data_IF_445529611034
#
_entry.id   IF_445529611034
#
_cell.length_a   1.000
_cell.length_b   1.000
_cell.length_c   1.000
_cell.angle_alpha   90.00
_cell.angle_beta   90.00
_cell.angle_gamma   90.00
#
_symmetry.space_group_name_H-M   'P 1'
#
loop_
_entity.id
_entity.type
_entity.pdbx_description
1 polymer ?
#
# COMPACT_ATOMS: atom_id res chain seq x y z
N UNK A 1 0.34 -10.71 -2.41
CA UNK A 1 -0.07 -9.96 -3.61
C UNK A 1 1.03 -8.88 -3.42
N UNK A 2 1.69 -8.18 -2.50
CA UNK A 2 2.88 -7.13 -2.01
C UNK A 2 4.21 -7.74 -2.01
N UNK A 3 3.97 -8.88 -1.81
CA UNK A 3 5.78 -9.49 -1.52
C UNK A 3 5.61 -10.59 -3.06
N UNK A 4 4.89 -11.63 -3.27
CA UNK A 4 4.88 -12.83 -3.86
C UNK A 4 4.41 -12.57 -4.62
N UNK A 5 3.52 -11.14 -5.18
CA UNK A 5 3.00 -11.22 -6.49
C UNK A 5 1.46 -12.07 -6.45
N UNK A 6 1.48 -13.02 -5.53
CA UNK A 6 0.10 -13.69 -5.34
C UNK A 6 -1.21 -13.18 -4.78
N UNK A 7 -2.24 -13.32 -5.60
CA UNK A 7 -3.87 -12.96 -4.96
C UNK A 7 -4.16 -14.01 -4.34
N UNK A 8 -4.69 -13.84 -3.20
CA UNK A 8 -5.17 -14.95 -2.41
C UNK A 8 -6.84 -14.51 -2.37
N UNK A 9 -8.01 -14.72 -2.59
CA UNK A 9 -9.39 -14.66 -2.33
C UNK A 9 -9.49 -14.36 -0.53
N UNK A 10 -10.05 -13.34 -0.25
CA UNK A 10 -10.30 -13.24 0.92
C UNK A 10 -11.47 -14.35 1.71
N UNK A 11 -12.53 -15.06 0.92
CA UNK A 11 -12.94 -16.35 1.55
C UNK A 11 -11.87 -17.56 2.00
N UNK A 12 -10.91 -17.74 0.89
CA UNK A 12 -10.04 -18.38 1.44
C UNK A 12 -9.16 -18.39 2.71
N UNK A 13 -8.74 -17.16 2.61
CA UNK A 13 -8.05 -16.56 3.88
C UNK A 13 -9.00 -16.78 4.96
N UNK A 14 -10.46 -16.36 5.26
CA UNK A 14 -11.65 -16.66 5.97
C UNK A 14 -11.60 -18.68 6.46
N UNK A 15 -11.62 -18.88 5.44
CA UNK A 15 -11.58 -20.88 5.37
C UNK A 15 -10.27 -21.50 6.38
N UNK A 16 -9.09 -20.99 6.12
CA UNK A 16 -8.08 -20.87 6.91
C UNK A 16 -7.97 -20.44 8.02
N UNK A 17 -8.28 -19.60 8.64
CA UNK A 17 -8.50 -18.97 10.05
C UNK A 17 -7.88 -17.87 10.23
N UNK A 18 -7.76 -17.19 8.95
CA UNK A 18 -6.78 -16.33 9.21
C UNK A 18 -7.52 -14.84 10.23
N UNK A 19 -6.93 -13.96 10.94
CA UNK A 19 -7.40 -13.01 11.22
C UNK A 19 -7.33 -11.92 10.50
N UNK A 20 -8.03 -10.85 10.08
CA UNK A 20 -7.98 -9.68 9.72
C UNK A 20 -6.97 -8.34 10.38
N UNK A 21 -5.55 -8.23 9.78
CA UNK A 21 -4.51 -7.52 10.30
C UNK A 21 -5.09 -5.95 9.74
N UNK A 22 -5.30 -5.53 11.16
CA UNK A 22 -4.84 -3.99 10.39
C UNK A 22 -3.82 -3.01 10.23
N UNK A 23 -2.18 -3.83 10.40
CA UNK A 23 -1.22 -2.76 10.15
C UNK A 23 -0.61 -4.39 9.62
N UNK A 24 -0.04 -4.13 8.56
CA UNK A 24 1.14 -5.23 7.98
C UNK A 24 2.54 -4.43 7.48
N UNK A 25 3.68 -4.94 8.14
CA UNK A 25 4.68 -4.23 7.90
C UNK A 25 5.67 -5.34 6.98
N UNK A 26 6.06 -4.45 5.33
CA UNK A 26 6.18 -5.18 4.59
C UNK A 26 8.50 -4.79 4.28
N UNK A 27 8.89 -5.49 4.34
CA UNK A 27 10.29 -5.34 4.03
C UNK A 27 10.99 -5.11 2.00
N UNK A 28 10.89 -4.11 1.35
CA UNK A 28 11.45 -4.15 -0.14
C UNK A 28 12.74 -3.80 -0.45
N UNK A 29 13.09 -4.79 -1.09
CA UNK A 29 14.65 -4.42 -1.48
C UNK A 29 14.60 -3.28 -2.82
N UNK A 30 15.45 -1.92 -2.54
CA UNK A 30 15.85 -1.16 -3.46
C UNK A 30 17.37 -1.14 -4.07
N UNK A 31 17.48 -0.96 -5.37
CA UNK A 31 18.97 -1.57 -5.69
C UNK A 31 18.31 -2.06 -7.07
N UNK A 32 19.83 -1.84 -7.99
CA UNK A 32 19.70 -2.45 -9.46
C UNK A 32 18.65 -4.03 -9.23
N UNK A 33 17.78 -3.47 -10.13
CA UNK A 33 16.96 -5.20 -10.14
C UNK A 33 17.48 -5.87 -11.59
N UNK A 34 19.29 -6.10 -11.81
CA UNK A 34 19.44 -6.91 -13.18
C UNK A 34 20.10 -7.99 -12.35
N UNK A 35 19.75 -9.11 -12.99
CA UNK A 35 20.64 -10.57 -12.72
C UNK A 35 22.41 -10.38 -12.42
N UNK A 36 22.67 -8.65 -13.17
CA UNK A 36 23.96 -8.67 -12.69
C UNK A 36 24.24 -7.58 -11.34
N UNK A 37 24.03 -8.12 -10.25
CA UNK A 37 24.25 -7.31 -9.01
C UNK A 37 25.89 -6.95 -9.27
N UNK A 38 26.38 -5.96 -9.50
CA UNK A 38 28.12 -5.94 -9.29
C UNK A 38 27.93 -6.48 -7.62
N UNK A 39 29.24 -6.83 -7.51
CA UNK A 39 29.74 -7.49 -6.06
C UNK A 39 29.86 -6.16 -5.31
N UNK A 40 29.63 -4.98 -5.05
CA UNK A 40 29.91 -4.06 -4.36
C UNK A 40 28.45 -2.88 -4.46
N UNK A 41 27.08 -3.56 -5.10
CA UNK A 41 26.09 -2.67 -5.23
C UNK A 41 25.60 -2.66 -3.20
N UNK A 42 25.49 -1.73 -2.50
CA UNK A 42 24.54 -2.17 -1.49
C UNK A 42 22.99 -2.06 -1.38
N UNK A 43 22.83 -3.05 -1.65
CA UNK A 43 21.06 -3.57 -1.04
C UNK A 43 20.75 -2.94 -0.59
N UNK A 44 20.14 -1.76 -0.50
CA UNK A 44 19.30 -0.93 0.52
C UNK A 44 18.05 -1.81 1.14
N UNK A 45 17.16 -2.33 1.91
CA UNK A 45 16.43 -2.29 2.25
C UNK A 45 15.22 -1.30 2.79
N UNK A 46 13.94 -1.08 2.47
CA UNK A 46 13.12 -0.17 2.82
C UNK A 46 12.02 -0.94 3.50
N UNK A 47 11.68 -0.63 4.58
CA UNK A 47 10.55 -0.84 5.26
C UNK A 47 9.33 -0.02 4.79
N UNK A 48 7.84 -0.79 4.63
CA UNK A 48 6.72 0.09 4.45
C UNK A 48 6.04 -0.86 5.22
N UNK A 49 4.72 0.60 5.81
CA UNK A 49 4.07 -0.12 7.00
C UNK A 49 2.51 -0.07 6.04
N UNK A 50 1.85 -0.63 5.99
CA UNK A 50 0.44 -1.14 5.05
C UNK A 50 -0.34 -1.20 6.51
N UNK A 51 -1.58 0.16 5.85
CA UNK A 51 -2.44 0.43 7.25
C UNK A 51 -4.27 0.15 6.40
N UNK A 52 -4.56 -0.48 6.76
CA UNK A 52 -6.08 -1.05 6.46
C UNK A 52 -6.71 0.06 6.96
N UNK A 53 -6.97 0.58 8.01
CA UNK A 53 -7.79 2.16 8.20
C UNK A 53 -6.91 3.23 8.34
N UNK A 54 -6.96 4.05 7.25
CA UNK A 54 -6.69 5.27 7.16
C UNK A 54 -7.08 6.73 7.89
N UNK A 55 -8.20 5.96 9.17
CA UNK A 55 -8.52 7.04 9.36
C UNK A 55 -7.72 7.36 11.29
N UNK A 56 -6.74 6.22 11.47
CA UNK A 56 -5.97 6.07 12.33
C UNK A 56 -4.70 7.00 12.17
N UNK A 57 -4.05 7.46 10.93
CA UNK A 57 -3.28 8.48 11.27
C UNK A 57 -3.52 9.59 11.50
N UNK A 58 -2.28 9.89 11.99
CA UNK A 58 -2.53 11.38 12.22
C UNK A 58 -2.07 12.38 11.10
N UNK A 59 -1.80 13.62 11.22
CA UNK A 59 -1.80 14.44 9.92
C UNK A 59 0.22 14.18 9.86
N UNK A 60 1.05 14.44 10.42
CA UNK A 60 2.37 13.68 10.36
C UNK A 60 2.46 13.00 9.84
N UNK A 61 1.57 11.81 9.53
CA UNK A 61 1.51 10.40 9.54
C UNK A 61 1.46 10.55 8.03
N UNK A 62 0.27 11.43 7.71
CA UNK A 62 -0.31 11.60 6.42
C UNK A 62 1.09 12.06 5.42
N UNK A 63 2.09 12.60 5.65
CA UNK A 63 2.91 13.41 5.06
C UNK A 63 3.80 11.90 4.74
N UNK A 64 3.91 11.25 5.41
CA UNK A 64 4.66 9.59 5.32
C UNK A 64 4.46 8.99 3.83
N UNK A 65 2.63 9.44 3.86
CA UNK A 65 1.92 8.30 2.76
C UNK A 65 2.37 8.55 1.46
N UNK A 66 3.24 7.49 0.39
CA UNK A 66 3.54 6.70 -0.59
C UNK A 66 2.88 6.80 -1.36
N UNK A 67 1.74 5.88 -0.93
CA UNK A 67 0.84 5.33 -1.59
C UNK A 67 -0.48 4.94 -1.30
N UNK A 68 -1.88 5.17 -1.48
CA UNK A 68 -2.78 4.36 -1.66
C UNK A 68 -3.47 3.22 -2.34
N UNK A 69 -4.59 2.15 -2.03
CA UNK A 69 -5.24 1.55 -2.25
C UNK A 69 -6.45 2.05 -2.28
N UNK A 70 -7.37 2.58 -3.48
CA UNK A 70 -8.95 2.87 -3.40
C UNK A 70 -9.65 2.18 -4.16
N UNK A 71 -10.89 2.49 -3.56
CA UNK A 71 -12.33 1.56 -4.42
C UNK A 71 -13.22 2.59 -5.29
N UNK A 72 -12.69 3.73 -5.04
CA UNK A 72 -13.54 4.98 -6.19
C UNK A 72 -14.74 6.08 -5.47
N UNK A 73 -15.50 5.46 -4.29
CA UNK A 73 -16.90 5.84 -3.80
C UNK A 73 -16.13 7.22 -3.14
N UNK A 74 -17.25 8.71 -3.69
CA UNK A 74 -16.14 9.77 -2.25
C UNK A 74 -15.97 9.92 -1.20
N UNK A 75 -17.09 9.04 -0.60
CA UNK A 75 -17.33 8.70 1.01
C UNK A 75 -15.50 8.20 1.51
N UNK A 76 -15.36 6.95 0.57
CA UNK A 76 -13.92 7.04 0.87
C UNK A 76 -13.09 7.80 1.68
N UNK A 77 -12.85 9.16 0.77
CA UNK A 77 -11.82 10.25 0.91
C UNK A 77 -12.45 11.19 2.72
N UNK A 78 -13.46 10.47 3.62
CA UNK A 78 -13.88 11.56 4.73
C UNK A 78 -12.39 11.46 5.19
N UNK A 79 -12.29 12.30 5.91
CA UNK A 79 -11.17 12.38 7.17
C UNK A 79 -9.84 12.42 6.13
N UNK A 80 -9.64 12.27 5.24
CA UNK A 80 -8.56 12.01 4.65
C UNK A 80 -7.30 13.84 4.18
N UNK A 81 -6.31 13.94 4.01
CA UNK A 81 -6.08 15.39 3.68
C UNK A 81 -6.30 15.74 2.53
N UNK A 82 -6.22 17.21 2.92
CA UNK A 82 -6.98 18.22 1.40
C UNK A 82 -8.40 17.89 1.33
N UNK A 83 -8.78 18.09 2.87
CA UNK A 83 -10.27 18.09 2.44
C UNK A 83 -11.38 16.85 1.99
N UNK A 84 -10.42 15.42 1.86
CA UNK A 84 -10.59 14.38 0.66
C UNK A 84 -11.29 14.75 -0.45
N UNK A 85 -10.56 15.42 -1.13
CA UNK A 85 -10.39 15.82 -2.47
C UNK A 85 -9.78 15.22 -3.04
N UNK A 86 -9.92 14.16 -3.97
CA UNK A 86 -9.39 13.26 -4.67
C UNK A 86 -8.74 13.82 -5.95
N UNK A 87 -8.87 15.11 -6.37
CA UNK A 87 -7.78 15.34 -7.23
C UNK A 87 -6.51 15.98 -6.86
N UNK A 88 -6.83 16.26 -5.33
CA UNK A 88 -5.52 17.02 -5.01
C UNK A 88 -4.71 15.89 -4.24
N UNK A 89 -5.72 14.68 -3.58
CA UNK A 89 -4.79 12.80 -2.72
C UNK A 89 -4.43 12.80 -4.03
N UNK A 90 -4.59 12.38 -5.57
CA UNK A 90 -3.94 11.73 -6.24
C UNK A 90 -2.90 12.61 -6.81
N UNK A 91 -3.11 13.78 -7.16
CA UNK A 91 -1.58 14.66 -7.18
C UNK A 91 -0.59 15.08 -6.45
N UNK A 92 -0.60 14.49 -5.31
CA UNK A 92 0.11 14.00 -4.03
C UNK A 92 1.19 12.34 -3.31
N UNK A 93 -0.20 12.09 -3.98
CA UNK A 93 -0.36 10.33 -3.31
C UNK A 93 -0.59 9.28 -4.56
N UNK A 94 0.75 8.49 -4.91
CA UNK A 94 0.55 7.49 -6.27
C UNK A 94 -0.85 6.37 -5.24
N UNK A 95 -1.82 6.65 -6.47
CA UNK A 95 -2.87 6.25 -6.04
C UNK A 95 -3.27 4.91 -7.09
N UNK A 96 -3.80 3.60 -6.50
CA UNK A 96 -4.15 2.95 -7.42
C UNK A 96 -5.42 2.13 -7.21
N UNK A 97 -6.16 1.88 -7.91
CA UNK A 97 -7.22 1.19 -8.39
C UNK A 97 -7.73 -0.12 -8.60
N UNK A 98 -7.71 -1.26 -7.90
CA UNK A 98 -7.53 -2.73 -8.00
C UNK A 98 -8.93 -2.83 -8.73
N UNK A 99 -9.10 -3.43 -9.78
CA UNK A 99 -10.36 -4.46 -10.20
C UNK A 99 -10.04 -5.52 -11.07
N UNK A 100 -10.73 -6.62 -11.28
CA UNK A 100 -10.74 -7.82 -12.06
C UNK A 100 -10.83 -7.34 -13.55
N UNK A 101 -10.42 -7.44 -13.96
CA UNK A 101 -10.61 -7.32 -16.02
C UNK A 101 -12.24 -8.29 -15.86
N UNK A 102 -12.50 -7.96 -17.00
CA UNK A 102 -14.22 -8.30 -17.40
C UNK A 102 -13.95 -9.69 -18.07
#
# INVERSE_FOLDING_TARGET
MLQDLKFVPVEQKKTEGAVRENEVLLQRRKGPQTDQVPNNATTITVPYRVVDNPSRLSAAEWDRVVAVFVQGPAWQFKGWPWDGNPVQIFANICAFHLKFDE
#
